data_IF_884136891540
#
_entry.id   IF_884136891540
#
_cell.length_a   1.000
_cell.length_b   1.000
_cell.length_c   1.000
_cell.angle_alpha   90.00
_cell.angle_beta   90.00
_cell.angle_gamma   90.00
#
_symmetry.space_group_name_H-M   'P 1'
#
loop_
_entity.id
_entity.type
_entity.pdbx_description
1 polymer ?
#
# COMPACT_ATOMS: atom_id res chain seq x y z
N UNK A 1 -5.10 -11.22 -14.76
CA UNK A 1 -5.80 -10.81 -13.70
C UNK A 1 -6.96 -9.88 -14.44
N UNK A 2 -8.01 -9.55 -13.93
CA UNK A 2 -9.16 -8.68 -13.58
C UNK A 2 -8.94 -7.66 -12.60
N UNK A 3 -9.12 -6.83 -12.46
CA UNK A 3 -9.00 -5.52 -11.61
C UNK A 3 -10.59 -5.01 -11.60
N UNK A 4 -11.49 -5.05 -10.41
CA UNK A 4 -12.76 -4.90 -10.58
C UNK A 4 -12.90 -3.49 -9.42
N UNK A 5 -13.16 -2.22 -9.93
CA UNK A 5 -13.32 -1.13 -9.24
C UNK A 5 -14.32 -1.08 -8.59
N UNK A 6 -15.09 0.15 -7.51
CA UNK A 6 -16.19 0.18 -7.28
C UNK A 6 -17.31 -0.67 -6.64
N UNK A 7 -16.39 -1.55 -6.34
CA UNK A 7 -17.60 -2.85 -5.92
C UNK A 7 -17.88 -2.43 -4.60
N UNK A 8 -19.12 -1.95 -4.27
CA UNK A 8 -20.19 -1.89 -3.60
C UNK A 8 -20.53 -2.56 -2.59
N UNK A 9 -20.53 -2.83 -1.00
CA UNK A 9 -21.43 -3.60 -0.52
C UNK A 9 -21.68 -3.09 0.84
N UNK A 10 -23.02 -3.25 1.25
CA UNK A 10 -23.12 -2.68 3.31
C UNK A 10 -21.73 -3.47 4.06
N UNK A 11 -21.77 -2.35 5.01
CA UNK A 11 -20.38 -2.64 5.57
C UNK A 11 -20.43 -3.96 6.76
N UNK A 12 -21.73 -4.70 7.19
CA UNK A 12 -22.30 -5.61 7.55
C UNK A 12 -22.38 -7.16 6.89
N UNK A 13 -21.89 -6.67 5.34
CA UNK A 13 -21.60 -8.03 4.73
C UNK A 13 -20.88 -9.36 5.10
N UNK A 14 -21.02 -10.59 4.29
CA UNK A 14 -19.93 -11.41 4.61
C UNK A 14 -18.92 -11.64 3.60
N UNK A 15 -17.75 -12.68 4.00
CA UNK A 15 -17.28 -12.77 2.62
C UNK A 15 -17.69 -13.74 1.44
N UNK A 16 -18.73 -14.19 1.61
CA UNK A 16 -19.21 -15.27 0.78
C UNK A 16 -20.01 -14.25 0.16
N UNK A 17 -20.83 -13.47 0.87
CA UNK A 17 -21.75 -12.25 0.00
C UNK A 17 -20.56 -11.70 -1.47
N UNK A 18 -19.30 -10.54 -0.77
CA UNK A 18 -18.20 -10.10 -1.56
C UNK A 18 -17.80 -11.06 -2.88
N UNK A 19 -17.67 -12.42 -2.47
CA UNK A 19 -17.19 -13.45 -3.28
C UNK A 19 -18.83 -13.19 -4.83
N UNK A 20 -19.56 -13.42 -4.16
CA UNK A 20 -21.00 -13.67 -4.97
C UNK A 20 -21.11 -12.44 -6.00
N UNK A 21 -20.91 -11.45 -5.45
CA UNK A 21 -20.38 -9.99 -5.77
C UNK A 21 -19.67 -10.00 -6.81
N UNK A 22 -18.37 -10.31 -6.98
CA UNK A 22 -17.41 -10.46 -7.35
C UNK A 22 -18.14 -11.37 -8.77
N UNK A 23 -18.04 -12.44 -8.70
CA UNK A 23 -18.78 -13.33 -9.57
C UNK A 23 -19.67 -13.03 -10.32
N UNK A 24 -20.90 -12.21 -9.68
CA UNK A 24 -21.79 -11.65 -10.11
C UNK A 24 -21.70 -10.65 -11.35
N UNK A 25 -20.73 -9.71 -10.72
CA UNK A 25 -20.18 -8.76 -11.85
C UNK A 25 -19.34 -9.37 -12.82
N UNK A 26 -18.41 -9.99 -12.36
CA UNK A 26 -17.94 -11.00 -13.88
C UNK A 26 -18.56 -11.60 -14.66
N UNK A 27 -19.95 -11.90 -14.51
CA UNK A 27 -20.47 -13.35 -14.62
C UNK A 27 -20.40 -14.41 -15.12
N UNK A 28 -19.26 -14.96 -14.00
CA UNK A 28 -18.85 -16.26 -13.99
C UNK A 28 -19.51 -17.03 -13.51
N UNK A 29 -19.01 -18.38 -13.44
CA UNK A 29 -19.79 -19.45 -12.56
C UNK A 29 -17.83 -19.26 -11.15
N UNK A 30 -18.47 -20.62 -10.23
CA UNK A 30 -17.84 -20.55 -9.17
C UNK A 30 -16.32 -20.62 -9.47
N UNK A 31 -16.33 -21.88 -10.32
CA UNK A 31 -15.12 -22.76 -10.82
C UNK A 31 -14.44 -22.05 -11.46
N UNK A 32 -14.79 -20.55 -12.24
CA UNK A 32 -13.89 -20.13 -13.18
C UNK A 32 -13.31 -19.05 -12.10
N UNK A 33 -13.81 -18.34 -11.02
CA UNK A 33 -13.29 -17.85 -10.25
C UNK A 33 -11.66 -18.61 -9.29
N UNK A 34 -10.33 -18.24 -9.41
CA UNK A 34 -9.35 -19.14 -8.87
C UNK A 34 -8.79 -18.36 -7.54
N UNK A 35 -8.79 -17.07 -7.53
CA UNK A 35 -8.94 -16.27 -6.45
C UNK A 35 -8.83 -15.02 -6.45
N UNK A 36 -9.04 -14.35 -5.23
CA UNK A 36 -9.07 -12.62 -5.24
C UNK A 36 -8.41 -12.16 -3.98
N UNK A 37 -8.34 -10.70 -4.11
CA UNK A 37 -7.65 -10.25 -2.98
C UNK A 37 -8.40 -8.80 -3.21
N UNK A 38 -8.36 -8.33 -2.01
CA UNK A 38 -8.46 -6.29 -1.56
C UNK A 38 -7.72 -5.47 -2.03
N UNK A 39 -7.17 -5.16 -3.28
CA UNK A 39 -6.21 -3.99 -2.74
C UNK A 39 -6.54 -2.56 -2.68
N UNK A 40 -7.71 -2.36 -2.45
CA UNK A 40 -8.26 -1.02 -1.40
C UNK A 40 -9.69 -1.58 -1.19
N UNK A 41 -9.57 -0.78 0.35
CA UNK A 41 -11.19 -0.79 0.92
C UNK A 41 -11.12 0.44 1.23
N UNK A 42 -12.56 0.89 0.73
CA UNK A 42 -12.91 2.35 1.81
C UNK A 42 -13.72 2.54 2.12
N UNK A 43 -14.36 3.31 3.15
CA UNK A 43 -16.00 3.52 3.66
C UNK A 43 -16.71 4.53 3.08
N UNK A 44 -17.70 4.54 2.55
CA UNK A 44 -18.76 4.95 2.27
C UNK A 44 -19.85 5.66 3.08
N UNK A 45 -19.25 6.86 4.16
CA UNK A 45 -20.36 6.82 5.07
C UNK A 45 -21.35 8.03 4.61
N UNK A 46 -21.37 8.84 3.35
CA UNK A 46 -22.49 10.12 3.09
C UNK A 46 -23.93 9.56 3.23
N UNK A 47 -24.68 8.18 3.03
CA UNK A 47 -25.60 8.22 3.27
C UNK A 47 -25.80 7.47 4.78
N UNK A 48 -26.07 8.45 5.56
CA UNK A 48 -26.20 7.71 7.22
C UNK A 48 -27.98 7.51 7.24
N UNK A 49 -28.23 6.53 7.52
CA UNK A 49 -27.24 5.68 8.78
C UNK A 49 -26.54 4.21 7.99
N UNK A 50 -26.92 3.98 6.43
CA UNK A 50 -26.41 3.18 5.80
C UNK A 50 -24.98 3.39 5.39
N UNK A 51 -24.21 2.76 5.89
CA UNK A 51 -22.47 2.36 5.85
C UNK A 51 -22.53 1.45 4.44
N UNK A 52 -21.50 1.65 3.72
CA UNK A 52 -20.47 0.81 2.86
C UNK A 52 -19.51 0.99 2.62
N UNK A 53 -19.15 -0.63 2.27
CA UNK A 53 -17.77 -0.62 1.74
C UNK A 53 -17.28 -0.31 0.29
N UNK A 54 -16.79 0.12 -0.24
CA UNK A 54 -16.16 -0.04 -1.91
C UNK A 54 -14.65 -0.45 -2.06
N UNK A 55 -15.07 -1.28 -2.31
CA UNK A 55 -13.55 -2.12 -2.83
C UNK A 55 -12.80 -1.98 -4.28
N UNK A 56 -11.58 -1.88 -4.29
CA UNK A 56 -11.39 -2.48 -5.49
C UNK A 56 -10.45 -3.93 -5.37
N UNK A 57 -11.22 -4.90 -6.27
CA UNK A 57 -10.45 -6.36 -6.23
C UNK A 57 -10.00 -6.82 -7.35
N UNK A 58 -8.69 -7.69 -7.05
CA UNK A 58 -8.38 -7.93 -7.57
C UNK A 58 -8.35 -9.43 -8.13
N UNK A 59 -9.20 -9.93 -8.92
CA UNK A 59 -9.57 -11.43 -9.27
C UNK A 59 -8.23 -12.43 -10.51
N UNK A 60 -8.21 -13.18 -10.08
CA UNK A 60 -7.54 -14.35 -11.31
C UNK A 60 -8.55 -15.29 -11.42
N UNK A 61 -8.67 -15.11 -12.56
CA UNK A 61 -10.08 -15.59 -13.31
C UNK A 61 -9.71 -16.60 -14.67
N UNK A 62 -10.74 -17.46 -15.01
CA UNK A 62 -9.68 -18.73 -16.15
C UNK A 62 -10.16 -17.24 -17.74
N UNK A 63 -9.88 -17.41 -18.69
CA UNK A 63 -10.41 -16.87 -19.37
C UNK A 63 -10.49 -15.36 -19.48
N UNK A 64 -9.51 -14.44 -18.74
CA UNK A 64 -9.97 -13.28 -18.44
C UNK A 64 -10.47 -12.08 -19.82
N UNK A 65 -9.63 -12.40 -21.18
CA UNK A 65 -10.30 -11.74 -22.48
C UNK A 65 -11.54 -12.02 -22.63
N UNK A 66 -12.03 -13.15 -22.27
CA UNK A 66 -13.44 -13.68 -22.81
C UNK A 66 -14.46 -13.38 -21.89
N UNK A 67 -14.30 -12.48 -20.62
CA UNK A 67 -14.89 -12.24 -19.50
C UNK A 67 -14.88 -10.68 -20.11
N UNK A 68 -13.76 -9.85 -20.24
CA UNK A 68 -13.83 -8.54 -20.61
C UNK A 68 -14.46 -8.21 -21.67
N UNK A 69 -14.74 -9.08 -23.02
CA UNK A 69 -15.23 -8.79 -24.20
C UNK A 69 -17.15 -9.37 -23.57
N UNK A 70 -17.00 -9.90 -22.54
CA UNK A 70 -18.39 -10.26 -22.27
C UNK A 70 -19.44 -9.08 -21.50
N UNK A 71 -18.73 -8.45 -20.44
CA UNK A 71 -18.73 -7.69 -19.41
C UNK A 71 -19.22 -6.53 -19.52
N UNK A 72 -18.32 -5.86 -20.41
CA UNK A 72 -18.61 -4.50 -21.53
C UNK A 72 -18.44 -3.74 -20.07
N UNK A 73 -18.12 -3.52 -18.56
CA UNK A 73 -17.98 -2.76 -17.93
C UNK A 73 -16.90 -1.22 -17.88
N UNK A 74 -16.64 -0.30 -17.30
CA UNK A 74 -15.75 0.01 -17.89
C UNK A 74 -14.83 0.01 -15.92
N UNK A 75 -15.97 -0.18 -14.79
CA UNK A 75 -14.64 -0.68 -13.84
C UNK A 75 -14.47 -1.49 -13.73
N UNK A 76 -14.28 -2.79 -14.99
CA UNK A 76 -13.41 -4.12 -14.87
C UNK A 76 -12.42 -3.81 -15.75
N UNK A 77 -11.08 -4.02 -15.38
CA UNK A 77 -10.17 -4.20 -16.28
C UNK A 77 -9.02 -4.86 -16.50
N UNK A 78 -8.45 -5.47 -17.66
CA UNK A 78 -6.99 -6.29 -17.73
C UNK A 78 -6.14 -5.41 -16.87
N UNK A 79 -5.40 -6.62 -15.96
CA UNK A 79 -4.25 -5.48 -14.90
C UNK A 79 -3.25 -6.57 -15.11
N UNK A 80 -1.79 -6.11 -15.43
CA UNK A 80 -0.21 -6.85 -14.91
C UNK A 80 -0.11 -6.36 -14.01
N UNK A 81 0.51 -7.21 -12.65
CA UNK A 81 0.84 -6.81 -11.92
C UNK A 81 2.21 -6.81 -11.86
N UNK A 82 2.39 -5.24 -11.81
CA UNK A 82 3.88 -4.79 -12.27
C UNK A 82 4.79 -4.99 -10.89
N UNK A 83 5.41 -5.79 -10.28
CA UNK A 83 6.16 -6.50 -9.35
C UNK A 83 7.14 -5.37 -9.18
N UNK A 84 7.38 -4.68 -8.16
CA UNK A 84 8.30 -3.66 -7.70
C UNK A 84 9.80 -4.20 -8.12
N UNK A 85 10.20 -3.38 -8.93
CA UNK A 85 12.16 -3.91 -9.68
C UNK A 85 12.57 -2.80 -8.58
N UNK A 86 13.93 -3.56 -7.83
CA UNK A 86 14.84 -2.67 -6.73
C UNK A 86 15.80 -2.25 -7.94
N UNK A 87 16.50 -1.68 -7.51
CA UNK A 87 17.75 -0.70 -8.12
C UNK A 87 19.12 -2.03 -8.17
N UNK A 88 19.11 -2.14 -9.06
CA UNK A 88 20.22 -3.39 -9.42
C UNK A 88 21.75 -2.29 -9.39
N UNK A 89 22.55 -2.25 -9.34
CA UNK A 89 23.57 -1.46 -9.47
C UNK A 89 25.00 -2.74 -10.03
N UNK A 90 25.26 -2.85 -11.04
CA UNK A 90 26.54 -3.43 -11.47
C UNK A 90 27.82 -3.67 -11.08
N UNK A 91 28.21 -4.83 -10.45
CA UNK A 91 29.78 -4.55 -9.99
C UNK A 91 31.18 -4.83 -11.01
N UNK A 92 32.06 -4.23 -11.04
CA UNK A 92 32.47 -3.50 -9.83
C UNK A 92 31.92 -1.89 -9.90
N UNK A 93 31.22 -1.47 -8.90
CA UNK A 93 30.79 -0.21 -8.98
C UNK A 93 31.93 1.01 -8.08
N UNK A 94 32.51 1.63 -8.94
CA UNK A 94 33.50 2.75 -8.60
C UNK A 94 32.66 4.46 -7.72
N UNK A 95 31.40 4.17 -6.90
CA UNK A 95 31.01 5.38 -6.71
C UNK A 95 31.64 5.83 -5.11
N UNK A 96 31.31 7.29 -4.97
CA UNK A 96 31.82 7.21 -3.96
C UNK A 96 30.62 6.73 -2.39
N UNK A 97 30.28 7.08 -1.56
CA UNK A 97 29.72 6.36 -0.49
C UNK A 97 28.71 7.18 -0.46
N UNK A 98 27.26 7.08 -0.63
CA UNK A 98 26.28 7.39 -0.53
C UNK A 98 26.24 8.32 0.74
N UNK A 99 25.69 9.71 1.16
CA UNK A 99 25.08 10.24 2.43
C UNK A 99 24.09 10.46 2.45
N UNK A 100 23.16 10.12 3.48
CA UNK A 100 21.83 10.90 3.63
C UNK A 100 21.43 11.84 4.96
N UNK A 101 21.34 12.68 5.30
CA UNK A 101 20.81 13.09 6.00
C UNK A 101 19.28 13.26 6.36
N UNK A 102 18.93 12.75 7.64
CA UNK A 102 17.77 12.66 8.31
C UNK A 102 17.39 11.34 8.28
N UNK A 103 16.84 10.59 9.28
CA UNK A 103 16.48 9.21 9.55
C UNK A 103 14.67 9.60 9.30
N UNK A 104 13.84 10.74 8.86
CA UNK A 104 12.69 10.38 8.69
C UNK A 104 12.15 9.20 7.35
N UNK A 105 10.93 8.71 6.96
CA UNK A 105 10.71 7.75 6.41
C UNK A 105 11.44 7.96 4.39
N UNK A 106 11.71 9.32 4.28
CA UNK A 106 12.10 9.40 3.16
C UNK A 106 13.75 8.77 3.13
N UNK A 107 14.71 9.26 4.34
CA UNK A 107 16.05 9.01 4.49
C UNK A 107 16.29 7.40 4.66
N UNK A 108 15.21 6.86 5.45
CA UNK A 108 15.19 5.92 5.88
C UNK A 108 15.20 4.69 4.36
N UNK A 109 13.71 5.09 4.23
CA UNK A 109 13.17 4.55 2.75
C UNK A 109 14.50 4.27 1.43
N UNK A 110 15.11 5.69 1.65
CA UNK A 110 16.60 5.62 0.36
C UNK A 110 17.45 5.25 1.00
N UNK A 111 17.53 5.28 2.27
CA UNK A 111 19.26 4.25 2.83
C UNK A 111 18.83 2.47 2.52
N UNK A 112 17.66 2.00 2.80
CA UNK A 112 17.31 0.84 2.66
C UNK A 112 17.38 0.25 1.49
N UNK A 113 17.05 1.02 0.26
CA UNK A 113 17.31 1.08 -0.76
C UNK A 113 18.99 1.18 -1.50
N UNK A 114 19.21 2.08 -1.25
CA UNK A 114 20.93 1.86 -1.53
C UNK A 114 21.55 0.59 -0.87
N UNK A 115 21.23 0.62 0.67
CA UNK A 115 21.67 -0.55 0.94
C UNK A 115 21.45 -2.28 0.42
N UNK A 116 20.35 -2.34 -0.19
CA UNK A 116 20.00 -3.55 -0.77
C UNK A 116 21.03 -3.69 -1.88
N UNK A 117 21.20 -2.29 -2.57
CA UNK A 117 22.00 -2.20 -3.68
C UNK A 117 23.27 -2.49 -3.46
N UNK A 118 23.44 -2.75 -2.25
CA UNK A 118 25.12 -3.05 -2.15
C UNK A 118 26.27 -1.56 -2.26
N UNK A 119 25.48 -0.37 -1.67
CA UNK A 119 25.64 0.38 -1.43
C UNK A 119 26.81 1.26 -0.74
N UNK A 120 26.37 1.04 0.50
CA UNK A 120 26.62 0.65 1.80
C UNK A 120 26.68 2.35 2.17
N UNK A 121 25.18 3.23 1.97
CA UNK A 121 24.82 4.40 2.61
C UNK A 121 25.26 4.66 4.13
N UNK A 122 25.63 6.11 3.92
CA UNK A 122 25.94 6.68 5.47
C UNK A 122 24.61 7.29 5.53
N UNK A 123 23.85 7.32 7.11
CA UNK A 123 22.61 8.30 7.71
C UNK A 123 23.26 8.81 8.40
N UNK A 124 22.90 10.22 8.32
CA UNK A 124 22.70 11.03 9.33
C UNK A 124 21.70 11.96 9.89
N UNK A 125 21.56 11.71 11.57
CA UNK A 125 20.67 12.33 11.60
C UNK A 125 20.61 13.17 12.84
N UNK A 126 19.84 14.78 13.30
CA UNK A 126 20.80 15.70 14.21
C UNK A 126 20.14 15.35 15.39
N UNK A 127 18.79 14.77 15.08
CA UNK A 127 17.84 14.26 16.84
C UNK A 127 18.10 13.24 17.02
N UNK A 128 17.41 12.96 18.44
CA UNK A 128 18.36 12.02 19.17
C UNK A 128 17.58 10.25 18.52
N UNK A 129 17.73 9.21 19.11
CA UNK A 129 17.25 7.96 18.65
C UNK A 129 15.43 7.73 19.10
N UNK A 130 15.13 6.70 19.12
CA UNK A 130 13.20 7.18 19.22
C UNK A 130 13.27 7.31 20.28
N UNK A 131 13.59 6.36 21.02
CA UNK A 131 12.87 6.05 22.54
C UNK A 131 13.72 7.76 23.38
N UNK A 132 14.56 7.94 23.35
CA UNK A 132 15.09 9.56 23.56
C UNK A 132 14.26 10.46 23.22
N UNK A 133 14.23 10.35 22.03
CA UNK A 133 13.11 11.38 21.52
C UNK A 133 11.52 11.28 21.80
N UNK A 134 11.21 9.98 21.87
CA UNK A 134 10.11 9.87 23.00
C UNK A 134 9.87 10.69 24.42
N UNK A 135 10.86 10.42 25.01
CA UNK A 135 11.17 11.11 26.51
C UNK A 135 10.97 12.77 26.27
N UNK A 136 11.52 13.04 25.62
CA UNK A 136 11.51 14.88 25.32
C UNK A 136 10.07 14.97 24.83
N UNK A 137 9.79 14.54 23.89
CA UNK A 137 8.61 14.79 23.41
C UNK A 137 7.50 14.52 24.77
N UNK A 138 7.40 13.79 25.65
CA UNK A 138 6.81 13.56 26.82
C UNK A 138 6.46 14.70 27.54
N UNK A 139 8.10 14.72 27.97
CA UNK A 139 8.78 16.04 29.07
C UNK A 139 7.83 17.21 28.58
N UNK A 140 8.01 17.64 27.08
CA UNK A 140 7.49 18.62 26.59
C UNK A 140 6.08 18.71 26.55
N UNK A 141 5.41 17.88 26.34
CA UNK A 141 3.51 17.55 26.46
C UNK A 141 3.55 18.05 28.05
N UNK A 142 4.09 17.35 28.89
CA UNK A 142 4.07 17.68 30.30
C UNK A 142 4.05 18.90 31.08
N UNK A 143 5.49 19.18 30.93
CA UNK A 143 5.62 20.95 31.33
C UNK A 143 6.06 22.05 30.48
N UNK A 144 5.53 21.97 29.19
CA UNK A 144 5.79 23.00 27.98
C UNK A 144 7.08 23.23 27.79
N UNK A 145 8.42 22.58 28.63
CA UNK A 145 9.57 23.04 27.82
C UNK A 145 9.87 22.09 26.91
N UNK A 146 10.27 23.03 25.44
CA UNK A 146 10.85 22.35 24.35
C UNK A 146 12.72 22.15 23.93
N UNK A 147 13.03 21.52 23.80
CA UNK A 147 13.81 20.62 23.33
C UNK A 147 14.22 21.12 21.90
N UNK A 148 14.48 22.29 20.88
CA UNK A 148 14.75 22.71 19.72
C UNK A 148 15.75 21.29 18.97
N UNK A 149 16.34 20.24 19.46
CA UNK A 149 17.03 19.10 19.10
C UNK A 149 16.37 18.04 19.29
N UNK A 150 15.50 17.95 19.81
CA UNK A 150 14.54 16.68 19.64
C UNK A 150 13.28 16.47 20.60
N UNK A 151 12.49 17.11 19.34
CA UNK A 151 10.96 17.24 19.60
C UNK A 151 9.97 15.96 18.40
N UNK A 152 8.63 16.87 18.56
CA UNK A 152 7.84 15.77 17.25
C UNK A 152 8.33 16.24 16.18
N UNK A 153 9.20 16.72 15.68
CA UNK A 153 9.32 17.22 14.20
C UNK A 153 10.21 15.73 13.80
#
# INVERSE_FOLDING_TARGET
>A
MLSIQQLKLPVSHSREELEAKIRKQLKIPRESLLSWEIRKQSLDARKKPELFYVYTIYAQVQNEKKILKKVHDKNIMLISEKKYRYLTVPEPFSCPRPVIAGSGPAGLFCAYYLARAGLRPLVLERGDDADTRKKAVEHFWETGILDPESNVQ
#
